data_IF_534352062197
#
_entry.id   IF_534352062197
#
_cell.length_a   1.000
_cell.length_b   1.000
_cell.length_c   1.000
_cell.angle_alpha   90.00
_cell.angle_beta   90.00
_cell.angle_gamma   90.00
#
_symmetry.space_group_name_H-M   'P 1'
#
loop_
_entity.id
_entity.type
_entity.pdbx_description
1 polymer ?
#
# COMPACT_ATOMS: atom_id res chain seq x y z
N UNK A 1 14.42 9.22 -34.62
CA UNK A 1 12.92 8.91 -34.92
C UNK A 1 12.33 8.16 -33.81
N UNK A 2 11.30 8.59 -33.31
CA UNK A 2 9.91 8.33 -32.44
C UNK A 2 8.61 8.11 -32.85
N UNK A 3 8.77 7.08 -33.86
CA UNK A 3 6.89 6.84 -33.67
C UNK A 3 6.18 5.98 -33.28
N UNK A 4 6.57 5.33 -32.28
CA UNK A 4 6.46 4.24 -31.43
C UNK A 4 5.03 4.61 -30.87
N UNK A 5 5.22 5.99 -29.99
CA UNK A 5 3.95 6.14 -29.24
C UNK A 5 2.50 6.53 -29.42
N UNK A 6 2.80 6.98 -30.51
CA UNK A 6 1.29 7.67 -31.05
C UNK A 6 0.25 6.39 -31.79
N UNK A 7 0.48 5.49 -32.02
CA UNK A 7 -0.11 3.98 -32.04
C UNK A 7 -0.60 3.47 -30.82
N UNK A 8 -0.12 3.67 -30.06
CA UNK A 8 -0.33 2.93 -29.13
C UNK A 8 -1.54 3.39 -28.27
N UNK A 9 -1.39 4.82 -27.66
CA UNK A 9 -2.10 5.46 -27.55
C UNK A 9 -3.84 5.44 -28.01
N UNK A 10 -3.42 5.82 -29.76
CA UNK A 10 -4.93 5.30 -30.21
C UNK A 10 -5.74 4.04 -30.06
N UNK A 11 -4.93 3.10 -30.33
CA UNK A 11 -5.46 1.72 -29.91
C UNK A 11 -6.20 1.68 -28.51
N UNK A 12 -5.22 2.08 -27.58
CA UNK A 12 -5.93 2.28 -26.18
C UNK A 12 -7.10 3.18 -26.03
N UNK A 13 -7.30 4.67 -26.65
CA UNK A 13 -8.62 4.68 -26.83
C UNK A 13 -9.64 4.07 -27.99
N UNK A 14 -9.25 3.85 -28.58
CA UNK A 14 -10.38 2.89 -29.53
C UNK A 14 -10.90 1.24 -29.18
N UNK A 15 -9.98 0.71 -27.71
CA UNK A 15 -11.12 -0.33 -26.76
C UNK A 15 -11.56 0.11 -26.01
N UNK A 16 -11.05 1.65 -25.69
CA UNK A 16 -11.85 2.27 -23.93
C UNK A 16 -12.62 2.49 -24.51
N UNK A 17 -13.13 2.97 -25.78
CA UNK A 17 -14.70 3.40 -27.00
C UNK A 17 -15.33 2.29 -26.32
N UNK A 18 -15.08 0.95 -26.57
CA UNK A 18 -15.79 -0.22 -26.71
C UNK A 18 -16.64 -0.32 -25.07
N UNK A 19 -16.01 -0.27 -24.32
CA UNK A 19 -16.05 -0.04 -23.50
C UNK A 19 -16.84 1.65 -22.33
N UNK A 20 -18.12 1.88 -22.60
CA UNK A 20 -18.59 3.16 -22.23
C UNK A 20 -19.14 2.75 -20.52
N UNK A 21 -18.65 3.79 -19.94
CA UNK A 21 -19.19 3.71 -18.33
C UNK A 21 -20.91 3.50 -18.27
N UNK A 22 -21.25 2.77 -17.66
CA UNK A 22 -22.35 2.66 -17.20
C UNK A 22 -23.10 3.17 -15.87
N UNK A 23 -22.20 3.34 -15.06
CA UNK A 23 -21.71 3.60 -13.46
C UNK A 23 -22.02 4.88 -13.14
N UNK A 24 -23.37 5.22 -12.52
CA UNK A 24 -23.56 6.34 -11.77
C UNK A 24 -22.52 6.54 -10.85
N UNK A 25 -21.49 8.11 -10.56
CA UNK A 25 -20.35 8.10 -10.04
C UNK A 25 -21.08 8.61 -8.63
N UNK A 26 -22.12 9.36 -8.51
CA UNK A 26 -22.61 9.75 -7.28
C UNK A 26 -23.10 8.38 -6.25
N UNK A 27 -23.49 7.29 -7.28
CA UNK A 27 -23.40 5.55 -6.37
C UNK A 27 -22.04 5.07 -6.07
N UNK A 28 -20.81 5.47 -6.44
CA UNK A 28 -19.51 5.28 -6.60
C UNK A 28 -19.25 5.14 -4.47
N UNK A 29 -18.63 3.75 -4.72
CA UNK A 29 -18.18 3.27 -3.27
C UNK A 29 -16.74 4.15 -2.90
N UNK A 30 -16.13 4.37 -2.15
CA UNK A 30 -15.47 4.61 -1.51
C UNK A 30 -14.39 4.03 -0.43
N UNK A 31 -13.07 3.49 -1.04
CA UNK A 31 -12.40 2.74 -0.11
C UNK A 31 -12.83 2.61 1.30
N UNK A 32 -12.45 1.59 1.55
CA UNK A 32 -12.63 1.67 3.31
C UNK A 32 -12.06 0.30 3.68
N UNK A 33 -11.08 0.68 4.61
CA UNK A 33 -10.14 -0.65 5.25
C UNK A 33 -10.74 -1.18 6.44
N UNK A 34 -10.38 -2.54 6.34
CA UNK A 34 -10.44 -3.52 7.59
C UNK A 34 -9.80 -2.87 8.60
N UNK A 35 -8.96 -1.54 8.73
CA UNK A 35 -8.07 -1.29 9.73
C UNK A 35 -7.16 -0.16 9.34
N UNK A 36 -7.19 0.90 10.21
CA UNK A 36 -6.61 2.12 9.88
C UNK A 36 -4.68 1.63 9.74
N UNK A 37 -4.49 0.35 10.38
CA UNK A 37 -3.28 -0.14 9.96
C UNK A 37 -3.16 -0.56 8.17
N UNK A 38 -4.05 -1.57 7.63
CA UNK A 38 -3.68 -1.93 6.53
C UNK A 38 -3.58 -0.94 5.58
N UNK A 39 -4.94 0.23 5.93
CA UNK A 39 -5.01 1.51 4.57
C UNK A 39 -3.75 2.41 4.76
N UNK A 40 -2.97 2.16 5.74
CA UNK A 40 -1.51 2.75 6.12
C UNK A 40 -0.28 2.44 5.12
N UNK A 41 -0.54 1.04 5.55
CA UNK A 41 0.44 0.00 4.79
C UNK A 41 0.31 -0.15 3.39
N UNK A 42 -1.12 -0.39 2.46
CA UNK A 42 -1.47 0.28 1.41
C UNK A 42 -0.96 1.60 0.69
N UNK A 43 -1.25 2.89 1.50
CA UNK A 43 -1.10 4.19 0.98
C UNK A 43 0.40 3.82 0.74
N UNK A 44 1.55 3.68 2.00
CA UNK A 44 2.91 3.43 1.59
C UNK A 44 3.08 2.82 0.35
N UNK A 45 2.46 1.13 0.36
CA UNK A 45 2.65 0.50 -0.76
C UNK A 45 2.73 1.48 -2.02
N UNK A 46 2.01 2.18 -2.47
CA UNK A 46 1.38 2.81 -3.56
C UNK A 46 1.97 4.16 -3.69
N UNK A 47 2.44 4.74 -2.54
CA UNK A 47 3.20 5.61 -2.82
C UNK A 47 2.15 7.09 -2.90
N UNK A 48 1.01 6.67 -2.45
CA UNK A 48 -0.20 7.73 -2.35
C UNK A 48 -0.60 8.62 -0.51
N UNK A 49 -0.95 9.43 -1.14
CA UNK A 49 -1.64 10.28 -0.03
C UNK A 49 -3.14 9.79 0.84
N UNK A 50 -3.11 8.99 2.20
CA UNK A 50 -4.17 8.45 2.90
C UNK A 50 -4.94 9.68 3.03
N UNK A 51 -6.25 9.70 2.57
CA UNK A 51 -7.45 10.52 3.41
C UNK A 51 -7.96 9.98 4.55
N UNK A 52 -7.33 10.09 5.55
CA UNK A 52 -8.28 9.53 7.05
C UNK A 52 -9.95 10.82 7.49
N UNK A 53 -10.99 9.84 6.98
CA UNK A 53 -12.06 10.53 7.91
C UNK A 53 -12.00 10.01 9.04
N UNK A 54 -11.98 10.68 10.38
CA UNK A 54 -12.08 10.45 11.75
C UNK A 54 -13.91 11.37 12.94
N UNK A 55 -14.21 10.33 13.22
CA UNK A 55 -15.02 10.79 13.64
C UNK A 55 -16.13 9.91 14.19
N UNK A 56 -17.07 10.16 15.47
CA UNK A 56 -18.22 9.49 15.28
C UNK A 56 -19.35 8.63 14.61
N UNK A 57 -19.41 7.63 14.68
CA UNK A 57 -19.77 6.61 13.55
C UNK A 57 -21.48 7.54 12.54
N UNK A 58 -21.79 7.88 13.64
CA UNK A 58 -23.31 8.49 13.28
C UNK A 58 -22.61 9.94 11.96
N UNK A 59 -21.62 10.92 12.22
CA UNK A 59 -21.12 11.54 11.45
C UNK A 59 -20.33 10.75 10.05
N UNK A 60 -19.51 10.18 10.37
CA UNK A 60 -18.91 9.27 9.51
C UNK A 60 -20.15 8.52 8.41
N UNK A 61 -21.18 8.37 8.37
CA UNK A 61 -21.88 8.02 7.02
C UNK A 61 -21.71 9.14 6.36
N UNK A 62 -22.69 10.05 7.29
CA UNK A 62 -22.49 11.16 6.23
C UNK A 62 -21.69 12.15 5.48
N UNK A 63 -20.41 12.11 6.21
CA UNK A 63 -18.87 12.11 5.55
C UNK A 63 -19.01 11.48 3.95
N UNK A 64 -19.42 10.03 4.33
CA UNK A 64 -18.34 8.88 3.29
C UNK A 64 -19.62 9.61 2.16
N UNK A 65 -21.03 9.91 2.27
CA UNK A 65 -21.87 10.49 1.16
C UNK A 65 -21.59 11.69 0.12
N UNK A 66 -20.95 12.54 1.42
CA UNK A 66 -20.44 14.03 0.81
C UNK A 66 -19.09 13.66 0.00
N UNK A 67 -18.16 12.85 0.55
CA UNK A 67 -16.56 12.73 0.12
C UNK A 67 -17.10 11.90 -1.39
N UNK A 68 -18.15 11.63 -1.60
CA UNK A 68 -17.82 10.55 -3.03
C UNK A 68 -17.99 11.31 -4.46
N UNK A 69 -18.49 12.70 -4.73
CA UNK A 69 -18.34 13.17 -5.02
C UNK A 69 -16.83 14.00 -5.16
N UNK A 70 -15.84 14.00 -3.44
CA UNK A 70 -14.43 14.67 -4.26
C UNK A 70 -13.64 13.57 -4.52
N UNK A 71 -13.85 12.22 -3.84
CA UNK A 71 -13.48 11.09 -4.52
C UNK A 71 -13.43 10.72 -5.68
N UNK A 72 -14.30 10.82 -6.57
CA UNK A 72 -14.68 10.45 -8.02
C UNK A 72 -14.17 11.90 -8.64
N UNK A 73 -13.83 13.17 -8.35
CA UNK A 73 -13.67 14.40 -9.06
C UNK A 73 -12.51 13.90 -9.97
N UNK A 74 -12.60 14.24 -11.20
CA UNK A 74 -11.61 14.16 -12.08
C UNK A 74 -10.35 14.25 -11.84
N UNK A 75 -10.01 15.67 -11.37
CA UNK A 75 -8.78 16.37 -10.70
C UNK A 75 -7.87 15.27 -9.80
N UNK A 76 -8.45 14.44 -8.96
CA UNK A 76 -7.87 13.31 -8.05
C UNK A 76 -8.44 11.93 -7.87
N UNK A 77 -9.44 11.75 -8.73
CA UNK A 77 -9.83 10.47 -9.02
C UNK A 77 -8.54 9.75 -9.35
N UNK A 78 -8.30 8.39 -8.02
CA UNK A 78 -7.30 7.38 -8.24
C UNK A 78 -6.43 7.96 -7.34
N UNK A 79 -5.73 9.56 -7.00
CA UNK A 79 -5.23 9.72 -6.25
C UNK A 79 -4.91 9.60 -5.38
N UNK A 80 -5.67 9.16 -4.38
CA UNK A 80 -5.64 8.84 -2.67
C UNK A 80 -6.37 7.84 -2.43
N UNK A 81 -5.88 7.36 -1.29
CA UNK A 81 -6.70 5.86 -0.51
C UNK A 81 -7.83 6.64 0.56
N UNK A 82 -8.91 6.44 0.70
CA UNK A 82 -9.46 6.76 1.85
C UNK A 82 -9.79 5.85 2.90
N UNK A 83 -10.01 6.14 3.71
CA UNK A 83 -10.16 5.35 5.23
C UNK A 83 -11.54 6.03 5.96
N UNK A 84 -12.07 5.17 6.73
CA UNK A 84 -12.79 5.72 7.94
C UNK A 84 -12.57 5.12 9.35
N UNK A 85 -12.28 6.27 10.55
CA UNK A 85 -12.24 5.42 11.51
C UNK A 85 -12.94 6.17 12.55
N UNK A 86 -14.25 5.56 13.39
CA UNK A 86 -14.84 5.71 14.67
C UNK A 86 -13.57 5.77 15.84
N UNK A 87 -12.32 5.25 15.98
CA UNK A 87 -11.65 5.46 17.32
C UNK A 87 -10.66 6.11 16.86
N UNK A 88 -9.62 7.05 17.89
CA UNK A 88 -8.52 7.32 18.27
C UNK A 88 -7.41 6.70 18.23
N UNK A 89 -6.96 5.52 17.50
CA UNK A 89 -6.18 4.62 18.39
C UNK A 89 -4.91 5.07 16.87
N UNK A 90 -5.50 5.38 15.89
CA UNK A 90 -4.46 6.03 15.14
C UNK A 90 -3.90 7.09 15.12
N UNK A 91 -3.85 7.68 16.30
CA UNK A 91 -3.29 8.42 16.63
C UNK A 91 -1.74 8.41 16.89
N UNK A 92 -1.47 7.06 17.63
CA UNK A 92 -0.35 6.93 17.92
C UNK A 92 0.72 6.52 16.87
N UNK A 93 0.10 6.67 15.64
CA UNK A 93 0.93 5.93 14.36
C UNK A 93 1.24 7.11 13.69
N UNK A 94 0.80 8.42 14.26
CA UNK A 94 0.89 9.25 13.29
C UNK A 94 1.10 10.89 13.50
N UNK A 95 2.03 11.58 13.55
CA UNK A 95 2.42 13.09 13.96
C UNK A 95 2.03 13.92 13.51
N UNK A 96 1.84 15.05 14.39
CA UNK A 96 1.36 16.03 13.73
C UNK A 96 -0.24 15.79 13.97
N UNK A 97 -0.91 15.10 14.44
CA UNK A 97 -2.49 14.83 14.99
C UNK A 97 -2.50 15.00 16.41
N UNK A 98 -3.30 15.68 16.33
CA UNK A 98 -3.77 16.08 17.94
C UNK A 98 -5.32 14.84 17.69
N UNK A 99 -5.72 14.26 17.34
CA UNK A 99 -6.71 13.08 17.52
C UNK A 99 -7.90 13.74 17.82
N UNK A 100 -8.33 15.49 16.44
CA UNK A 100 -9.11 15.40 16.29
C UNK A 100 -10.10 15.14 15.31
N UNK A 101 -11.30 15.01 15.82
CA UNK A 101 -12.55 14.54 14.44
C UNK A 101 -12.13 15.50 13.28
N UNK A 102 -12.31 14.97 12.01
CA UNK A 102 -11.66 15.80 11.11
C UNK A 102 -11.86 14.67 9.64
N UNK A 103 -11.29 15.49 8.20
CA UNK A 103 -10.58 15.02 7.47
C UNK A 103 -8.72 15.32 7.13
N UNK A 104 -8.63 14.26 7.96
CA UNK A 104 -7.05 14.11 7.22
C UNK A 104 -6.02 13.52 6.49
N UNK A 105 -5.17 14.16 5.67
CA UNK A 105 -4.34 13.86 4.58
C UNK A 105 -3.00 13.63 5.35
N UNK A 106 -2.97 12.09 5.30
CA UNK A 106 -1.61 11.78 5.66
C UNK A 106 -0.44 11.78 4.60
N UNK A 107 0.36 12.04 5.08
CA UNK A 107 1.50 11.29 4.48
C UNK A 107 2.25 10.01 5.01
N UNK A 108 1.74 9.07 4.35
CA UNK A 108 2.62 7.52 4.94
C UNK A 108 4.04 7.48 5.14
N UNK A 109 4.55 6.69 5.89
CA UNK A 109 6.27 6.71 5.93
C UNK A 109 6.08 5.67 5.55
N UNK A 110 7.50 5.46 5.09
CA UNK A 110 8.08 4.78 4.11
C UNK A 110 7.90 2.83 4.45
N UNK A 111 7.60 2.55 5.61
CA UNK A 111 7.29 0.90 5.49
C UNK A 111 5.50 1.40 5.54
N UNK A 112 5.07 2.15 5.63
CA UNK A 112 3.20 2.22 6.25
C UNK A 112 2.77 1.82 8.02
N UNK A 113 3.83 1.87 8.55
CA UNK A 113 3.93 1.77 9.95
C UNK A 113 3.55 2.95 11.04
N UNK A 114 3.68 4.26 10.30
CA UNK A 114 3.92 5.75 11.05
C UNK A 114 3.55 6.30 9.80
N UNK A 115 3.07 7.47 9.88
CA UNK A 115 2.97 8.34 9.08
C UNK A 115 3.06 10.03 10.01
N UNK A 116 2.47 10.92 9.33
CA UNK A 116 2.33 12.61 9.35
C UNK A 116 1.52 13.36 8.47
N UNK A 117 0.85 14.04 9.47
CA UNK A 117 -0.63 14.75 8.97
C UNK A 117 0.02 16.02 7.93
N UNK A 118 -0.47 16.27 6.49
CA UNK A 118 -0.10 17.03 5.86
C UNK A 118 -0.60 18.17 5.85
N UNK A 119 -2.43 17.88 5.90
CA UNK A 119 -3.42 19.07 6.12
C UNK A 119 -4.23 18.09 7.39
N UNK A 120 -5.11 18.85 7.78
CA UNK A 120 -6.65 18.59 8.92
C UNK A 120 -7.72 19.46 8.31
N UNK A 121 -8.70 18.98 8.26
CA UNK A 121 -9.87 19.90 8.23
C UNK A 121 -11.38 19.60 8.92
N UNK A 122 -11.78 20.17 9.37
CA UNK A 122 -13.00 19.97 10.09
C UNK A 122 -14.14 19.02 9.41
N UNK A 123 -14.91 18.14 9.73
CA UNK A 123 -15.55 17.19 9.45
C UNK A 123 -17.12 17.66 8.42
N UNK A 124 -17.18 19.36 8.41
CA UNK A 124 -18.31 20.17 8.12
C UNK A 124 -17.58 20.83 6.95
N UNK A 125 -16.51 20.96 6.74
CA UNK A 125 -15.56 21.35 5.73
C UNK A 125 -16.49 21.23 4.45
N UNK A 126 -16.45 21.80 3.06
CA UNK A 126 -16.88 22.03 2.09
C UNK A 126 -16.26 21.30 1.38
N UNK A 127 -17.01 20.81 0.11
CA UNK A 127 -16.46 19.81 -0.73
C UNK A 127 -15.10 20.39 -1.38
N UNK A 128 -15.63 22.12 -2.12
CA UNK A 128 -14.57 22.55 -2.55
C UNK A 128 -12.95 22.46 -1.80
N UNK A 129 -13.41 23.01 -0.45
CA UNK A 129 -12.47 22.91 0.11
C UNK A 129 -11.68 21.94 0.72
N UNK A 130 -12.37 21.03 0.96
CA UNK A 130 -11.66 19.34 0.99
C UNK A 130 -10.57 19.25 -0.27
N UNK A 131 -10.85 19.38 -1.60
CA UNK A 131 -10.68 19.03 -2.95
C UNK A 131 -9.28 20.12 -2.69
N UNK A 132 -9.54 20.91 -2.65
CA UNK A 132 -8.50 22.24 -2.51
C UNK A 132 -6.87 21.84 -1.90
N UNK A 133 -7.47 20.88 -0.79
CA UNK A 133 -6.39 21.11 0.08
C UNK A 133 -5.86 19.36 0.24
N UNK A 134 -6.35 18.52 -0.66
CA UNK A 134 -6.24 17.24 -1.21
C UNK A 134 -5.72 17.77 -1.87
N UNK A 135 -5.57 18.32 -3.06
CA UNK A 135 -4.59 18.54 -4.08
C UNK A 135 -3.37 19.40 -3.89
N UNK A 136 -3.25 20.56 -2.73
CA UNK A 136 -2.57 21.23 -2.00
C UNK A 136 -1.63 19.69 -1.84
N UNK A 137 -1.92 19.02 -0.84
CA UNK A 137 -1.47 17.86 0.07
C UNK A 137 -0.72 16.98 -1.30
N UNK A 138 -1.23 16.52 -1.98
CA UNK A 138 -0.79 15.52 -2.89
C UNK A 138 0.33 16.02 -3.92
N UNK A 139 0.28 17.69 -3.88
CA UNK A 139 1.22 18.42 -4.97
C UNK A 139 2.47 18.13 -3.68
N UNK A 140 2.44 18.65 -2.64
CA UNK A 140 4.03 18.30 -1.46
C UNK A 140 3.99 17.01 -1.47
N UNK A 141 3.27 15.92 -1.15
CA UNK A 141 3.61 14.42 -1.13
C UNK A 141 4.20 14.24 -2.24
N UNK A 142 3.82 14.58 -4.08
CA UNK A 142 4.49 14.09 -4.85
C UNK A 142 5.84 15.19 -5.00
N UNK A 143 6.06 16.22 -4.36
CA UNK A 143 7.56 16.64 -4.50
C UNK A 143 8.85 16.27 -3.66
N UNK A 144 8.26 15.95 -2.36
CA UNK A 144 8.71 15.59 -1.46
C UNK A 144 9.16 14.09 -1.08
N UNK A 145 8.43 13.43 -1.60
CA UNK A 145 8.47 12.22 -2.06
C UNK A 145 9.52 11.20 -2.74
N UNK A 146 10.72 10.44 -2.88
CA UNK A 146 11.37 9.79 -3.29
C UNK A 146 10.57 8.65 -3.61
N UNK A 147 11.21 8.55 -5.12
CA UNK A 147 10.80 7.18 -6.04
C UNK A 147 11.12 5.72 -5.24
N UNK A 148 10.02 4.69 -4.90
CA UNK A 148 10.37 4.31 -4.36
C UNK A 148 11.01 2.47 -4.99
N UNK A 149 12.32 2.23 -4.92
CA UNK A 149 12.95 1.00 -5.67
C UNK A 149 12.41 -0.41 -4.87
N UNK A 150 11.74 -1.19 -5.79
CA UNK A 150 11.45 -2.00 -4.52
C UNK A 150 12.37 -2.93 -4.15
N UNK A 151 13.70 -3.10 -4.90
CA UNK A 151 14.39 -4.20 -4.64
C UNK A 151 15.44 -3.81 -3.41
N UNK A 152 15.53 -2.38 -3.33
CA UNK A 152 16.09 -1.52 -2.13
C UNK A 152 15.34 -1.58 -0.68
N UNK A 153 14.32 -1.24 -1.10
CA UNK A 153 13.02 -1.14 -0.13
C UNK A 153 13.36 -2.64 0.30
N UNK A 154 12.84 -3.72 0.15
CA UNK A 154 12.83 -4.42 0.36
C UNK A 154 14.15 -5.06 1.42
N UNK A 155 15.02 -5.26 0.92
CA UNK A 155 16.57 -5.23 1.49
C UNK A 155 17.00 -4.37 2.38
N UNK A 156 16.10 -2.66 2.81
CA UNK A 156 16.27 -2.08 3.85
C UNK A 156 15.13 -2.57 5.05
N UNK A 157 13.74 -3.28 4.79
CA UNK A 157 12.89 -3.19 5.45
C UNK A 157 13.63 -4.36 6.37
N UNK A 158 13.99 -5.50 5.69
CA UNK A 158 14.40 -6.89 5.95
C UNK A 158 15.75 -6.68 6.96
N UNK A 159 16.43 -5.46 6.43
CA UNK A 159 17.90 -5.19 7.42
C UNK A 159 17.53 -4.11 8.85
N UNK A 160 16.17 -3.77 8.58
CA UNK A 160 15.30 -2.89 9.95
C UNK A 160 14.84 -4.05 10.64
N UNK A 161 14.85 -5.30 10.07
CA UNK A 161 13.89 -5.96 10.77
C UNK A 161 12.19 -5.46 10.90
N UNK A 162 12.07 -4.93 10.04
CA UNK A 162 10.15 -4.14 9.55
C UNK A 162 9.78 -5.42 9.36
N UNK A 163 8.45 -5.90 10.18
CA UNK A 163 7.65 -6.94 9.70
C UNK A 163 6.57 -6.23 9.92
N UNK A 164 5.49 -6.60 8.61
CA UNK A 164 3.90 -6.48 8.77
C UNK A 164 3.36 -7.62 8.48
N UNK A 165 2.79 -7.88 9.82
CA UNK A 165 1.61 -8.76 10.32
C UNK A 165 0.49 -8.84 9.51
N UNK A 166 0.05 -10.23 8.07
CA UNK A 166 -0.96 -9.16 7.53
C UNK A 166 -2.15 -10.48 8.15
N UNK A 167 -3.21 -9.47 7.99
CA UNK A 167 -4.83 -10.86 8.71
C UNK A 167 -4.49 -12.09 7.96
N UNK A 168 -3.91 -12.45 6.30
CA UNK A 168 -4.18 -13.75 5.61
C UNK A 168 -2.69 -14.29 5.74
N UNK A 169 -2.50 -15.28 6.08
CA UNK A 169 -1.30 -15.52 6.85
C UNK A 169 -0.15 -16.40 5.50
N UNK A 170 1.07 -16.01 5.47
CA UNK A 170 1.90 -15.96 4.37
C UNK A 170 1.76 -17.55 3.86
N UNK A 171 1.98 -17.69 2.21
CA UNK A 171 1.94 -19.20 1.97
C UNK A 171 0.77 -19.02 0.67
N UNK A 172 0.58 -20.47 0.65
CA UNK A 172 0.20 -20.61 -0.89
C UNK A 172 -0.69 -22.00 -0.19
N UNK A 173 -1.73 -22.32 -0.25
CA UNK A 173 -2.96 -23.49 -0.16
C UNK A 173 -2.90 -24.07 -1.77
N UNK A 174 -2.17 -25.96 -1.46
CA UNK A 174 -1.98 -25.91 -2.59
C UNK A 174 -3.38 -27.03 -3.51
N UNK A 175 -3.06 -27.66 -2.02
CA UNK A 175 -4.53 -28.65 -2.36
C UNK A 175 -6.14 -28.44 -2.10
N UNK A 176 -6.12 -27.10 -1.71
CA UNK A 176 -7.32 -26.05 -1.41
C UNK A 176 -7.90 -26.70 -0.40
N UNK A 177 -7.49 -26.75 0.86
CA UNK A 177 -7.84 -27.38 2.19
C UNK A 177 -8.60 -26.42 3.06
N UNK A 178 -8.01 -24.93 2.66
CA UNK A 178 -7.92 -24.16 3.24
C UNK A 178 -7.24 -23.59 4.45
N UNK A 179 -6.08 -24.40 4.65
CA UNK A 179 -4.71 -24.43 5.48
C UNK A 179 -3.58 -23.63 4.07
N UNK A 180 -2.46 -23.13 4.91
CA UNK A 180 -1.29 -23.08 4.38
C UNK A 180 -0.39 -24.25 4.23
N UNK A 181 -0.03 -24.67 2.69
CA UNK A 181 1.26 -25.43 3.01
C UNK A 181 2.36 -25.09 3.46
N UNK A 182 2.80 -25.39 4.70
CA UNK A 182 4.10 -25.16 5.06
C UNK A 182 4.64 -25.81 4.33
N UNK A 183 5.77 -25.11 3.28
CA UNK A 183 6.83 -26.42 2.83
C UNK A 183 7.50 -26.90 4.01
N UNK A 184 8.03 -28.13 4.22
CA UNK A 184 8.53 -28.43 4.99
C UNK A 184 10.32 -27.72 4.97
N UNK A 185 10.75 -26.73 5.84
CA UNK A 185 12.21 -25.66 5.66
C UNK A 185 12.73 -26.83 5.47
N UNK A 186 13.67 -26.85 4.70
CA UNK A 186 14.62 -27.41 3.70
C UNK A 186 15.53 -27.37 5.04
N UNK A 187 15.99 -28.64 5.31
CA UNK A 187 16.43 -28.91 6.47
C UNK A 187 18.11 -28.86 5.42
N UNK A 188 18.91 -27.66 6.63
CA UNK A 188 20.07 -28.35 5.48
C UNK A 188 20.29 -29.84 5.85
N UNK A 189 20.61 -30.08 4.93
CA UNK A 189 21.03 -31.74 4.59
C UNK A 189 22.20 -31.92 4.98
N UNK A 190 22.98 -32.00 6.38
CA UNK A 190 24.07 -32.19 6.89
C UNK A 190 24.60 -33.34 6.38
N UNK A 191 25.29 -33.66 5.13
CA UNK A 191 25.94 -34.62 4.28
C UNK A 191 26.45 -35.47 5.69
N UNK A 192 26.44 -36.51 6.37
CA UNK A 192 26.48 -37.32 6.75
C UNK A 192 26.59 -38.67 5.64
N UNK A 193 26.97 -38.20 4.97
CA UNK A 193 28.29 -39.43 3.78
C UNK A 193 28.91 -40.11 4.94
N UNK A 194 29.24 -40.88 5.63
CA UNK A 194 30.32 -42.02 5.74
C UNK A 194 30.72 -43.08 4.44
N UNK A 195 31.58 -42.34 3.85
CA UNK A 195 32.10 -43.35 2.93
C UNK A 195 33.68 -43.44 2.96
N UNK A 196 34.32 -44.18 3.57
CA UNK A 196 35.58 -44.83 3.19
C UNK A 196 35.97 -44.37 2.18
N UNK A 197 37.59 -43.51 2.67
CA UNK A 197 38.56 -43.50 1.55
C UNK A 197 39.89 -43.63 2.13
N UNK A 198 40.35 -44.70 2.49
CA UNK A 198 41.52 -45.21 2.59
C UNK A 198 42.42 -44.42 1.62
N UNK A 199 43.37 -43.78 2.10
CA UNK A 199 44.54 -42.71 1.30
C UNK A 199 45.57 -43.97 0.56
N UNK A 200 45.64 -43.87 -1.20
CA UNK A 200 46.47 -44.54 -2.13
C UNK A 200 48.24 -44.25 -1.52
N UNK A 201 48.98 -45.10 -1.29
CA UNK A 201 50.22 -44.57 -0.48
C UNK A 201 50.91 -44.42 -1.56
N UNK A 202 52.31 -43.68 -1.07
CA UNK A 202 53.38 -43.14 -1.60
C UNK A 202 54.35 -44.26 -1.76
N UNK A 203 54.53 -44.59 -3.58
CA UNK A 203 55.46 -45.34 -4.52
C UNK A 203 56.76 -44.54 -4.32
N UNK A 204 58.04 -45.51 -3.38
CA UNK A 204 59.39 -44.80 -3.60
C UNK A 204 59.47 -45.33 -5.17
N UNK A 205 60.63 -44.37 -6.00
CA UNK A 205 61.28 -44.66 -7.09
C UNK A 205 62.43 -45.66 -6.54
N UNK A 206 62.40 -46.62 -7.72
CA UNK A 206 63.82 -47.38 -7.53
C UNK A 206 64.57 -46.47 -9.13
N UNK A 207 65.87 -47.05 -8.38
CA UNK A 207 67.02 -46.64 -10.03
C UNK A 207 67.10 -47.80 -10.44
#
# INVERSE_FOLDING_TARGET
MSMGRGNEIAVAERIARQYKSTADLRKAVIEDFHSFRQALNVASADQRVLVLVSGPVAKLDTARLSLRTVATDPRIIGRFHFDFDSDNAWVKSIAGSDGSVGIVAIRPGEFGLKGEVLAQLPLDSGNDEILDTLIAANTTFAKTTAKKMYATHVAKGKKLGIYFESAVPYGEDRDGDGEIDRSPRRSRSSGSRSSDRRPPGRRPDRE
#
